data_IF_610738783768
#
_entry.id   IF_610738783768
#
_cell.length_a   1.000
_cell.length_b   1.000
_cell.length_c   1.000
_cell.angle_alpha   90.00
_cell.angle_beta   90.00
_cell.angle_gamma   90.00
#
_symmetry.space_group_name_H-M   'P 1'
#
loop_
_entity.id
_entity.type
_entity.pdbx_description
1 polymer ?
#
# COMPACT_ATOMS: atom_id res chain seq x y z
N UNK A 1 -24.38 -0.44 18.26
CA UNK A 1 -25.10 -0.76 17.96
C UNK A 1 -25.46 -2.23 18.62
N UNK A 2 -26.29 -3.07 18.69
CA UNK A 2 -26.48 -4.42 19.62
C UNK A 2 -25.87 -5.58 18.27
N UNK A 3 -25.75 -6.77 18.74
CA UNK A 3 -25.14 -7.93 18.18
C UNK A 3 -26.38 -8.23 16.98
N UNK A 4 -27.78 -8.17 17.37
CA UNK A 4 -28.77 -8.26 16.43
C UNK A 4 -29.12 -7.41 15.47
N UNK A 5 -28.58 -6.14 15.66
CA UNK A 5 -28.41 -4.66 14.70
C UNK A 5 -27.38 -4.89 13.61
N UNK A 6 -26.24 -5.56 13.76
CA UNK A 6 -25.40 -6.09 13.10
C UNK A 6 -25.32 -7.33 12.39
N UNK A 7 -26.26 -8.22 13.14
CA UNK A 7 -26.89 -9.12 11.97
C UNK A 7 -27.56 -9.23 10.80
N UNK A 8 -28.45 -8.22 11.32
CA UNK A 8 -29.39 -7.40 10.47
C UNK A 8 -29.25 -6.71 9.52
N UNK A 9 -28.31 -5.76 9.62
CA UNK A 9 -26.98 -5.01 8.63
C UNK A 9 -26.57 -6.10 7.97
N UNK A 10 -26.02 -7.05 7.80
CA UNK A 10 -25.05 -7.75 7.22
C UNK A 10 -26.30 -8.97 6.52
N UNK A 11 -27.48 -9.45 6.74
CA UNK A 11 -28.29 -10.42 5.87
C UNK A 11 -28.73 -8.82 4.78
N UNK A 12 -29.15 -7.54 5.14
CA UNK A 12 -30.02 -7.01 3.96
C UNK A 12 -29.22 -7.01 2.83
N UNK A 13 -28.27 -7.21 2.31
CA UNK A 13 -27.88 -7.48 0.98
C UNK A 13 -28.49 -8.98 0.75
N UNK A 14 -28.82 -9.67 0.95
CA UNK A 14 -29.54 -11.00 0.63
C UNK A 14 -30.77 -10.68 0.29
N UNK A 15 -31.38 -9.77 0.95
CA UNK A 15 -32.86 -9.61 1.04
C UNK A 15 -33.35 -9.22 -0.35
N UNK A 16 -34.47 -9.11 -0.66
CA UNK A 16 -34.74 -8.60 -1.51
C UNK A 16 -35.91 -7.33 -1.23
N UNK A 17 -35.53 -6.18 -1.91
CA UNK A 17 -35.52 -4.74 -1.61
C UNK A 17 -35.82 -3.43 -2.93
N UNK A 18 -36.25 -3.04 -2.56
CA UNK A 18 -36.57 -1.97 -3.96
C UNK A 18 -35.36 -1.09 -4.53
N UNK A 19 -34.09 -0.83 -2.92
CA UNK A 19 -33.14 -0.28 -3.94
C UNK A 19 -31.94 -1.47 -4.07
N UNK A 20 -31.00 -0.91 -5.52
CA UNK A 20 -30.10 -1.65 -6.01
C UNK A 20 -29.02 -2.43 -4.56
N UNK A 21 -28.67 -3.39 -4.66
CA UNK A 21 -28.14 -4.31 -3.51
C UNK A 21 -26.30 -3.39 -3.31
N UNK A 22 -25.97 -2.67 -4.11
CA UNK A 22 -24.58 -1.48 -4.27
C UNK A 22 -25.19 -0.56 -2.84
N UNK A 23 -26.05 -0.37 -3.25
CA UNK A 23 -26.73 1.36 -2.24
C UNK A 23 -27.22 0.74 -0.76
N UNK A 24 -27.43 -0.48 -1.14
CA UNK A 24 -27.84 -1.35 0.12
C UNK A 24 -26.58 -2.05 1.21
N UNK A 25 -25.91 -2.23 0.44
CA UNK A 25 -24.23 -2.35 0.75
C UNK A 25 -23.50 -1.16 1.35
N UNK A 26 -23.75 -0.35 0.58
CA UNK A 26 -23.02 1.24 0.89
C UNK A 26 -23.18 2.00 2.12
N UNK A 27 -24.64 2.35 2.23
CA UNK A 27 -25.83 2.29 3.70
C UNK A 27 -25.07 2.08 4.76
N UNK A 28 -25.56 0.66 5.03
CA UNK A 28 -24.87 -0.45 6.11
C UNK A 28 -23.46 -0.27 6.11
N UNK A 29 -22.23 -0.12 5.19
CA UNK A 29 -20.87 0.27 5.55
C UNK A 29 -21.05 1.29 6.24
N UNK A 30 -21.62 2.58 5.53
CA UNK A 30 -21.41 3.76 6.26
C UNK A 30 -22.43 3.72 7.84
N UNK A 31 -22.98 3.17 8.44
CA UNK A 31 -23.90 2.51 9.28
C UNK A 31 -22.38 2.22 10.06
N UNK A 32 -22.21 1.39 9.57
CA UNK A 32 -20.89 0.19 10.89
C UNK A 32 -19.81 1.28 11.02
N UNK A 33 -19.24 1.83 10.12
CA UNK A 33 -18.16 2.98 9.97
C UNK A 33 -18.25 3.47 11.28
N UNK A 34 -19.19 4.19 11.93
CA UNK A 34 -19.33 5.11 13.15
C UNK A 34 -18.84 4.11 14.34
N UNK A 35 -18.77 2.60 14.21
CA UNK A 35 -18.91 1.87 15.46
C UNK A 35 -17.46 1.13 16.20
N UNK A 36 -16.95 1.20 17.19
CA UNK A 36 -15.44 0.90 17.21
C UNK A 36 -15.22 -0.57 17.87
N UNK A 37 -16.62 -1.25 17.98
CA UNK A 37 -16.59 -2.53 18.38
C UNK A 37 -15.99 -3.69 17.37
N UNK A 38 -15.79 -4.61 18.22
CA UNK A 38 -15.04 -5.90 17.08
C UNK A 38 -16.37 -6.66 16.25
N UNK A 39 -17.24 -6.52 16.80
CA UNK A 39 -18.14 -7.23 15.90
C UNK A 39 -18.68 -5.83 14.87
N UNK A 40 -18.49 -4.65 14.87
CA UNK A 40 -18.31 -3.49 13.50
C UNK A 40 -17.44 -4.43 12.29
N UNK A 41 -16.56 -4.74 12.58
CA UNK A 41 -15.45 -4.83 12.39
C UNK A 41 -15.39 -6.13 11.73
N UNK A 42 -16.14 -7.18 11.78
CA UNK A 42 -16.54 -8.30 11.92
C UNK A 42 -18.11 -8.45 10.59
N UNK A 43 -18.37 -7.45 10.92
CA UNK A 43 -20.20 -6.94 9.64
C UNK A 43 -19.37 -6.52 8.54
N UNK A 44 -18.39 -5.44 8.41
CA UNK A 44 -17.78 -5.04 7.63
C UNK A 44 -17.09 -5.78 6.36
N UNK A 45 -16.10 -6.74 7.02
CA UNK A 45 -16.00 -7.34 6.22
C UNK A 45 -16.87 -8.64 5.79
N UNK A 46 -17.55 -9.19 6.52
CA UNK A 46 -19.25 -9.67 5.82
C UNK A 46 -19.83 -8.69 4.47
N UNK A 47 -19.80 -7.36 5.00
CA UNK A 47 -20.42 -6.59 3.75
C UNK A 47 -19.38 -6.18 2.85
N UNK A 48 -18.01 -6.62 2.94
CA UNK A 48 -17.51 -5.96 1.90
C UNK A 48 -17.02 -7.66 1.10
N UNK A 49 -17.43 -8.97 1.75
CA UNK A 49 -17.56 -10.15 1.11
C UNK A 49 -18.49 -10.24 0.09
N UNK A 50 -20.04 -9.87 0.70
CA UNK A 50 -20.49 -9.61 -0.19
C UNK A 50 -20.73 -8.55 -1.47
N UNK A 51 -20.48 -7.60 -1.09
CA UNK A 51 -19.97 -6.55 -2.28
C UNK A 51 -18.77 -7.43 -3.41
N UNK A 52 -17.95 -7.92 -2.77
CA UNK A 52 -16.74 -8.49 -3.76
C UNK A 52 -17.60 -9.54 -4.81
N UNK A 53 -19.01 -10.66 -4.10
CA UNK A 53 -19.56 -11.36 -4.72
C UNK A 53 -20.87 -11.02 -5.70
N UNK A 54 -21.41 -10.14 -5.50
CA UNK A 54 -22.45 -9.46 -6.22
C UNK A 54 -22.59 -8.31 -6.73
N UNK A 55 -21.34 -7.31 -6.65
CA UNK A 55 -21.18 -6.33 -7.71
C UNK A 55 -19.88 -6.62 -8.51
N UNK A 56 -20.41 -5.71 -9.61
CA UNK A 56 -19.64 -5.36 -10.82
C UNK A 56 -18.17 -4.48 -10.72
N UNK A 57 -16.95 -5.03 -10.88
CA UNK A 57 -15.83 -3.88 -10.73
C UNK A 57 -16.02 -2.66 -10.22
N UNK A 58 -16.63 -1.66 -11.35
CA UNK A 58 -17.15 -0.70 -11.47
C UNK A 58 -17.90 -0.20 -9.78
N UNK A 59 -18.91 -0.85 -9.38
CA UNK A 59 -19.56 -0.60 -8.20
C UNK A 59 -18.36 -1.08 -7.17
N UNK A 60 -17.76 -2.51 -7.10
CA UNK A 60 -16.47 -2.62 -5.85
C UNK A 60 -15.60 -1.24 -5.77
N UNK A 61 -15.10 -0.38 -6.93
CA UNK A 61 -14.54 1.03 -6.67
C UNK A 61 -15.16 1.44 -6.21
N UNK A 62 -16.36 1.60 -5.97
CA UNK A 62 -17.21 3.15 -5.14
C UNK A 62 -17.20 2.30 -3.54
N UNK A 63 -17.38 1.10 -3.33
CA UNK A 63 -17.70 0.56 -2.05
C UNK A 63 -16.06 0.40 -1.66
N UNK A 64 -14.89 0.32 -2.28
CA UNK A 64 -13.96 0.77 -1.59
C UNK A 64 -13.20 2.12 -1.23
N UNK A 65 -14.05 3.08 -2.08
CA UNK A 65 -14.10 4.25 -1.56
C UNK A 65 -14.40 4.50 -0.48
N UNK A 66 -15.67 3.98 0.19
CA UNK A 66 -16.12 4.47 1.37
C UNK A 66 -15.67 3.36 1.99
N UNK A 67 -14.51 2.50 2.17
CA UNK A 67 -14.09 1.91 3.10
C UNK A 67 -12.78 2.37 3.62
N UNK A 68 -11.77 2.74 2.29
CA UNK A 68 -11.13 3.88 2.65
C UNK A 68 -11.31 4.85 3.35
N UNK A 69 -12.43 5.49 3.74
CA UNK A 69 -12.71 6.81 4.77
C UNK A 69 -12.66 6.14 5.66
N UNK A 70 -12.74 4.99 6.19
CA UNK A 70 -12.88 4.10 7.86
C UNK A 70 -11.87 4.08 8.31
N UNK A 71 -11.88 4.19 9.20
CA UNK A 71 -10.25 3.86 10.21
C UNK A 71 -9.33 2.85 9.97
N UNK A 72 -10.42 1.63 9.58
CA UNK A 72 -9.43 0.98 8.92
C UNK A 72 -8.90 0.91 8.02
N UNK A 73 -9.66 1.39 7.24
CA UNK A 73 -9.08 2.13 5.47
C UNK A 73 -7.46 3.02 5.43
N UNK A 74 -7.90 4.00 6.54
CA UNK A 74 -6.63 4.32 7.10
C UNK A 74 -5.50 3.85 7.87
N UNK A 75 -5.53 2.62 8.53
CA UNK A 75 -5.19 2.04 8.77
C UNK A 75 -3.75 1.16 8.02
N UNK A 76 -4.78 0.32 7.18
CA UNK A 76 -4.13 -0.24 5.70
C UNK A 76 -3.23 0.44 5.02
N UNK A 77 -3.87 1.93 4.42
CA UNK A 77 -3.16 2.49 4.00
C UNK A 77 -1.82 3.04 4.42
N UNK A 78 -1.52 3.58 6.00
CA UNK A 78 -0.77 4.01 6.52
C UNK A 78 0.19 2.74 6.55
N UNK A 79 0.04 1.84 6.57
CA UNK A 79 1.06 0.37 6.64
C UNK A 79 1.09 0.41 5.18
N UNK A 80 0.95 0.52 4.42
CA UNK A 80 1.16 0.51 2.93
C UNK A 80 2.23 1.36 2.49
N UNK A 81 2.02 2.90 3.12
CA UNK A 81 2.82 3.51 2.89
C UNK A 81 4.03 3.18 3.67
N UNK A 82 4.04 2.83 4.94
CA UNK A 82 5.33 2.55 5.88
C UNK A 82 6.22 1.50 5.16
N UNK A 83 5.42 0.24 4.80
CA UNK A 83 6.35 -0.63 4.08
C UNK A 83 7.10 -0.70 2.68
N UNK A 84 6.16 0.48 1.73
CA UNK A 84 6.46 0.87 0.58
C UNK A 84 7.72 1.84 0.88
N UNK A 85 8.31 2.68 1.92
CA UNK A 85 9.34 3.37 2.39
C UNK A 85 9.94 2.14 2.37
N UNK A 86 10.46 1.97 3.46
CA UNK A 86 10.66 0.58 3.72
C UNK A 86 11.72 -0.24 2.96
N UNK A 87 10.83 -0.77 1.70
CA UNK A 87 11.10 -1.16 0.97
C UNK A 87 12.17 -0.44 -0.05
N UNK A 88 11.38 0.76 -0.40
CA UNK A 88 12.10 1.88 -0.99
C UNK A 88 13.63 2.29 -0.77
N UNK A 89 14.01 2.41 0.72
CA UNK A 89 14.99 2.30 1.49
C UNK A 89 16.19 1.07 1.16
N UNK A 90 15.66 -0.15 1.40
CA UNK A 90 16.00 -1.20 1.51
C UNK A 90 16.65 -1.32 -0.70
N UNK A 91 16.02 -1.44 -1.18
CA UNK A 91 16.02 -0.96 -2.86
C UNK A 91 17.14 -0.49 -3.21
N UNK A 92 16.81 1.20 -2.65
CA UNK A 92 18.14 2.26 -2.56
C UNK A 92 19.43 1.58 -2.17
N UNK A 93 19.61 1.24 -1.02
CA UNK A 93 20.92 0.52 -0.40
C UNK A 93 21.60 -0.37 -1.23
N UNK A 94 20.68 -1.41 -1.60
CA UNK A 94 21.08 -2.57 -2.37
C UNK A 94 22.14 -2.01 -3.85
N UNK A 95 21.20 -0.87 -4.16
CA UNK A 95 21.18 -0.23 -5.58
C UNK A 95 22.72 0.57 -5.51
N UNK A 96 22.69 1.34 -4.42
CA UNK A 96 23.99 2.03 -3.83
C UNK A 96 25.40 0.74 -3.90
N UNK A 97 24.72 -0.37 -2.89
CA UNK A 97 26.08 -1.20 -2.69
C UNK A 97 26.75 -1.79 -3.88
N UNK A 98 25.85 -2.15 -4.95
CA UNK A 98 25.80 -2.71 -5.93
C UNK A 98 26.85 -1.63 -7.24
N UNK A 99 26.44 -0.55 -7.12
CA UNK A 99 26.95 0.79 -7.91
C UNK A 99 28.16 1.04 -7.38
N UNK A 100 28.79 0.94 -5.96
CA UNK A 100 29.70 0.99 -5.54
C UNK A 100 30.89 0.04 -5.62
N UNK A 101 30.35 -1.06 -5.82
CA UNK A 101 31.00 -2.36 -5.55
C UNK A 101 31.40 -2.18 -7.53
N UNK A 102 30.91 -1.96 -8.14
CA UNK A 102 30.97 -2.46 -9.30
C UNK A 102 31.60 -0.88 -10.16
N UNK A 103 32.04 0.00 -9.26
CA UNK A 103 32.92 1.41 -9.41
C UNK A 103 34.36 0.98 -8.70
N UNK A 104 34.37 0.11 -8.05
CA UNK A 104 35.52 0.28 -6.91
C UNK A 104 36.09 -0.99 -7.89
N UNK A 105 35.06 -1.87 -8.45
CA UNK A 105 35.78 -3.03 -9.39
C UNK A 105 36.70 -2.34 -10.39
N UNK A 106 36.36 -1.47 -11.47
CA UNK A 106 36.39 -0.43 -12.12
C UNK A 106 38.07 0.24 -11.73
N UNK A 107 37.97 0.70 -11.24
CA UNK A 107 38.81 1.51 -10.18
C UNK A 107 40.05 0.94 -10.22
N UNK A 108 39.92 -0.10 -10.11
CA UNK A 108 41.33 -1.17 -9.61
C UNK A 108 41.19 -1.54 -10.92
N UNK A 109 40.84 -2.05 -11.64
CA UNK A 109 41.03 -2.36 -13.07
C UNK A 109 42.11 -1.64 -14.07
N UNK A 110 41.72 -0.09 -13.63
CA UNK A 110 42.60 0.90 -14.24
C UNK A 110 43.81 1.20 -13.37
N UNK A 111 43.52 0.83 -11.94
CA UNK A 111 44.66 1.29 -11.46
C UNK A 111 44.52 2.79 -10.80
N UNK A 112 43.19 3.39 -11.00
CA UNK A 112 42.83 4.82 -10.70
C UNK A 112 42.75 4.61 -9.24
N UNK A 113 43.92 4.62 -8.40
CA UNK A 113 43.64 4.51 -6.39
C UNK A 113 43.33 6.11 -5.81
N UNK A 114 43.89 7.19 -6.69
CA UNK A 114 43.00 8.19 -6.04
C UNK A 114 42.47 8.91 -6.31
N UNK A 115 41.23 7.89 -7.37
CA UNK A 115 39.93 8.68 -7.61
C UNK A 115 39.35 7.82 -6.75
N UNK A 116 39.57 6.49 -6.69
CA UNK A 116 38.98 5.80 -5.64
C UNK A 116 38.83 6.42 -4.54
N UNK A 117 39.78 6.88 -3.93
CA UNK A 117 39.97 7.68 -2.55
C UNK A 117 39.25 8.74 -2.30
N UNK A 118 39.20 9.70 -3.77
CA UNK A 118 38.15 10.86 -3.63
C UNK A 118 37.07 10.66 -3.99
N UNK A 119 36.39 9.48 -4.30
CA UNK A 119 35.30 9.19 -4.23
C UNK A 119 34.12 8.54 -3.32
N UNK A 120 34.79 8.43 -2.27
CA UNK A 120 34.76 8.10 -0.74
C UNK A 120 34.40 9.57 -0.07
N UNK A 121 35.11 10.58 -0.56
CA UNK A 121 34.86 11.86 0.13
C UNK A 121 33.90 12.65 -0.28
N UNK A 122 33.85 12.92 -1.39
CA UNK A 122 33.09 13.69 -2.58
C UNK A 122 32.25 13.15 -3.47
N UNK A 123 30.59 13.12 -3.11
CA UNK A 123 29.91 12.57 -3.83
C UNK A 123 29.53 13.00 -4.95
N UNK A 124 29.77 14.45 -5.46
CA UNK A 124 29.37 14.42 -7.09
C UNK A 124 30.58 13.94 -8.06
N UNK A 125 31.73 14.15 -7.45
CA UNK A 125 33.08 13.34 -7.71
C UNK A 125 32.54 11.90 -8.41
N UNK A 126 32.11 11.36 -7.25
CA UNK A 126 31.53 9.31 -7.45
C UNK A 126 30.11 9.44 -8.50
N UNK A 127 29.42 10.40 -8.37
CA UNK A 127 28.43 10.40 -9.05
C UNK A 127 28.80 10.75 -10.87
N UNK A 128 29.89 11.71 -10.92
CA UNK A 128 30.68 11.76 -12.58
C UNK A 128 31.22 10.20 -13.04
N UNK A 129 31.97 9.58 -11.72
CA UNK A 129 32.66 8.24 -12.27
C UNK A 129 31.66 7.22 -12.23
N UNK A 130 30.61 7.16 -11.56
CA UNK A 130 29.63 6.35 -11.70
C UNK A 130 29.08 6.42 -13.37
N UNK A 131 28.54 7.75 -13.94
CA UNK A 131 28.11 8.34 -15.47
C UNK A 131 29.70 7.33 -16.63
N UNK A 132 30.67 8.08 -16.04
CA UNK A 132 32.08 7.90 -16.50
C UNK A 132 32.05 6.03 -17.19
N UNK A 133 32.01 5.38 -16.21
CA UNK A 133 31.39 3.97 -16.26
C UNK A 133 30.04 3.62 -16.63
N UNK A 134 29.42 4.04 -17.21
CA UNK A 134 28.01 3.53 -17.02
C UNK A 134 27.42 2.75 -16.74
N UNK A 135 27.75 3.07 -15.18
CA UNK A 135 27.17 2.45 -14.43
C UNK A 135 25.95 2.89 -13.32
N UNK A 136 24.84 2.60 -13.88
CA UNK A 136 23.39 2.95 -13.20
C UNK A 136 22.83 2.10 -11.99
#
# INVERSE_FOLDING_TARGET
>A
MSEDDFANLTLTPLMTSKMCRKDVIKEAIQIVKQEKQLTAEKTMAMLYTLADKFLSAGELNEIKEVLAMTRLGQMLYDDGVKKGMERGIERGREEEARQNAALTARLLEENRLDDLKRSTEDREFKEQLLKEFGIE
#
